data_IF_261379663456
#
_entry.id   IF_261379663456
#
_cell.length_a   1.000
_cell.length_b   1.000
_cell.length_c   1.000
_cell.angle_alpha   90.00
_cell.angle_beta   90.00
_cell.angle_gamma   90.00
#
_symmetry.space_group_name_H-M   'P 1'
#
loop_
_entity.id
_entity.type
_entity.pdbx_description
1 polymer ?
#
# COMPACT_ATOMS: atom_id res chain seq x y z
N UNK A 1 -11.16 -23.75 14.01
CA UNK A 1 -10.63 -24.05 12.93
C UNK A 1 -9.22 -24.18 12.44
N UNK A 2 -8.45 -24.95 12.27
CA UNK A 2 -7.14 -25.13 12.36
C UNK A 2 -6.31 -23.97 11.55
N UNK A 3 -5.14 -23.28 11.74
CA UNK A 3 -4.52 -22.46 11.82
C UNK A 3 -4.02 -22.06 10.63
N UNK A 4 -3.61 -23.51 10.25
CA UNK A 4 -3.07 -23.72 8.65
C UNK A 4 -4.07 -23.29 7.46
N UNK A 5 -5.28 -23.35 8.00
CA UNK A 5 -6.61 -23.03 7.02
C UNK A 5 -6.79 -21.35 6.89
N UNK A 6 -6.21 -20.82 7.54
CA UNK A 6 -6.68 -19.26 7.36
C UNK A 6 -5.38 -19.04 6.01
N UNK A 7 -4.26 -19.38 5.94
CA UNK A 7 -3.46 -18.85 5.14
C UNK A 7 -3.56 -19.62 3.63
N UNK A 8 -4.36 -20.69 3.88
CA UNK A 8 -4.68 -21.49 2.72
C UNK A 8 -6.04 -20.68 2.01
N UNK A 9 -7.39 -20.22 2.85
CA UNK A 9 -8.09 -19.40 2.86
C UNK A 9 -7.97 -18.49 1.97
N UNK A 10 -6.77 -17.42 2.79
CA UNK A 10 -6.17 -16.28 1.68
C UNK A 10 -5.78 -16.30 0.48
N UNK A 11 -5.24 -17.30 -0.04
CA UNK A 11 -4.54 -17.90 -1.08
C UNK A 11 -5.85 -18.20 -2.04
N UNK A 12 -7.20 -18.80 -1.56
CA UNK A 12 -8.14 -19.10 -2.14
C UNK A 12 -8.82 -17.84 -2.92
N UNK A 13 -8.31 -16.31 -1.95
CA UNK A 13 -9.10 -14.94 -2.69
C UNK A 13 -8.08 -14.63 -3.85
N UNK A 14 -8.85 -14.40 -4.81
CA UNK A 14 -8.06 -13.71 -6.11
C UNK A 14 -7.49 -12.46 -5.60
N UNK A 15 -6.67 -12.74 -5.82
CA UNK A 15 -6.06 -10.98 -6.16
C UNK A 15 -6.04 -10.39 -7.64
N UNK A 16 -6.63 -11.34 -8.65
CA UNK A 16 -6.76 -10.33 -9.70
C UNK A 16 -8.17 -9.48 -10.08
N UNK A 17 -7.31 -8.37 -10.22
CA UNK A 17 -8.77 -7.29 -10.60
C UNK A 17 -9.46 -7.74 -11.54
N UNK A 18 -11.01 -7.52 -12.05
CA UNK A 18 -11.78 -7.48 -13.16
C UNK A 18 -11.51 -6.25 -14.13
N UNK A 19 -10.52 -6.46 -15.12
CA UNK A 19 -10.47 -6.28 -16.17
C UNK A 19 -10.22 -7.14 -16.92
N UNK A 20 -11.01 -6.75 -18.44
CA UNK A 20 -9.61 -7.12 -19.78
C UNK A 20 -8.88 -6.69 -20.50
N UNK A 21 -7.72 -5.93 -19.54
CA UNK A 21 -6.35 -5.37 -19.77
C UNK A 21 -5.46 -6.40 -19.23
N UNK A 22 -3.87 -6.42 -20.08
CA UNK A 22 -3.18 -6.79 -19.02
C UNK A 22 -2.81 -6.34 -17.89
N UNK A 23 -2.06 -6.60 -17.10
CA UNK A 23 -1.79 -6.79 -15.41
C UNK A 23 -0.63 -6.68 -14.87
N UNK A 24 -0.24 -5.66 -14.25
CA UNK A 24 1.12 -5.16 -13.93
C UNK A 24 0.97 -5.92 -12.47
N UNK A 25 1.49 -7.01 -11.85
CA UNK A 25 1.47 -6.41 -10.34
C UNK A 25 2.61 -6.44 -10.03
N UNK A 26 2.45 -5.21 -8.64
CA UNK A 26 3.70 -4.52 -7.92
C UNK A 26 3.70 -5.32 -6.39
N UNK A 27 4.94 -6.18 -6.10
CA UNK A 27 4.91 -6.57 -5.30
C UNK A 27 5.79 -5.67 -4.46
N UNK A 28 5.29 -5.53 -3.12
CA UNK A 28 6.20 -4.95 -1.97
C UNK A 28 6.63 -5.46 -1.38
N UNK A 29 8.26 -6.39 -1.88
CA UNK A 29 8.97 -7.11 -0.72
C UNK A 29 10.20 -7.04 -1.11
N UNK A 30 11.49 -6.99 -0.76
CA UNK A 30 12.75 -7.58 -0.89
C UNK A 30 13.10 -8.96 -0.58
N UNK A 31 12.23 -9.59 0.14
CA UNK A 31 12.62 -10.94 0.87
C UNK A 31 12.17 -12.32 -0.55
N UNK A 32 12.77 -13.22 -0.60
CA UNK A 32 12.15 -14.27 -1.42
C UNK A 32 11.49 -14.86 -0.79
N UNK A 33 11.16 -15.38 0.19
CA UNK A 33 9.93 -15.50 0.73
C UNK A 33 8.94 -15.50 0.30
N UNK A 34 8.77 -13.96 1.00
CA UNK A 34 7.73 -13.12 0.95
C UNK A 34 7.37 -12.81 -0.59
N UNK A 35 8.28 -12.47 -1.34
CA UNK A 35 8.00 -12.92 -2.93
C UNK A 35 7.54 -13.98 -3.26
N UNK A 36 8.50 -15.56 -3.29
CA UNK A 36 7.60 -16.64 -3.44
C UNK A 36 6.09 -17.23 -3.11
N UNK A 37 5.63 -16.13 -1.79
CA UNK A 37 3.91 -16.80 -1.66
C UNK A 37 3.44 -15.74 -1.97
N UNK A 38 3.80 -14.41 -2.82
CA UNK A 38 2.63 -13.47 -3.65
C UNK A 38 2.67 -14.15 -5.09
N UNK A 39 3.41 -14.31 -5.51
CA UNK A 39 3.85 -15.43 -6.92
C UNK A 39 2.41 -16.52 -6.68
N UNK A 40 2.88 -17.19 -5.88
CA UNK A 40 2.06 -18.07 -5.67
C UNK A 40 0.67 -17.66 -5.24
N UNK A 41 0.21 -17.29 -4.85
CA UNK A 41 -0.71 -16.25 -4.80
C UNK A 41 -1.23 -16.00 -6.14
N UNK A 42 -0.47 -15.07 -7.15
CA UNK A 42 -0.72 -14.93 -8.38
C UNK A 42 -1.17 -16.06 -9.11
N UNK A 43 -0.44 -16.78 -9.03
CA UNK A 43 -0.86 -17.84 -9.81
C UNK A 43 -1.51 -19.22 -9.74
N UNK A 44 -1.64 -19.39 -8.49
CA UNK A 44 -2.96 -20.23 -7.90
C UNK A 44 -4.18 -19.46 -8.17
N UNK A 45 -4.22 -18.22 -8.57
CA UNK A 45 -5.57 -17.81 -9.07
C UNK A 45 -5.65 -17.42 -10.30
N UNK A 46 -4.87 -17.51 -11.41
CA UNK A 46 -4.68 -17.13 -12.20
C UNK A 46 -5.57 -17.06 -13.43
N UNK A 47 -6.38 -16.31 -13.44
CA UNK A 47 -7.60 -16.51 -14.74
C UNK A 47 -6.96 -17.13 -16.44
N UNK A 48 -7.65 -17.83 -16.90
CA UNK A 48 -7.26 -18.11 -17.91
C UNK A 48 -6.75 -17.47 -19.05
N UNK A 49 -6.82 -15.84 -18.96
CA UNK A 49 -6.87 -15.27 -20.28
C UNK A 49 -6.25 -14.31 -20.24
N UNK A 50 -5.64 -13.44 -18.70
CA UNK A 50 -4.52 -12.66 -18.23
C UNK A 50 -3.57 -12.99 -18.31
N UNK A 51 -2.27 -11.83 -19.26
CA UNK A 51 -1.47 -12.02 -18.98
C UNK A 51 -0.96 -10.91 -17.88
N UNK A 52 0.07 -11.16 -17.17
CA UNK A 52 0.69 -10.98 -15.60
C UNK A 52 1.69 -10.45 -16.20
N UNK A 53 2.39 -9.07 -15.52
CA UNK A 53 3.71 -8.99 -15.60
C UNK A 53 3.94 -9.19 -13.70
N UNK A 54 5.02 -9.16 -13.44
CA UNK A 54 5.34 -9.46 -12.31
C UNK A 54 6.37 -8.33 -11.78
N UNK A 55 6.79 -7.82 -11.20
CA UNK A 55 7.79 -7.01 -10.61
C UNK A 55 7.77 -6.79 -8.79
N UNK A 56 8.73 -6.64 -8.68
CA UNK A 56 9.25 -6.68 -7.15
C UNK A 56 10.24 -5.50 -6.93
N UNK A 57 9.49 -4.40 -6.05
CA UNK A 57 10.40 -3.35 -5.36
C UNK A 57 9.82 -3.11 -3.98
N UNK A 58 11.27 -2.77 -3.62
CA UNK A 58 11.08 -2.65 -2.24
C UNK A 58 10.27 -1.06 -1.88
N UNK A 59 9.42 -0.66 -1.66
CA UNK A 59 8.48 0.49 -1.55
C UNK A 59 8.68 1.08 0.18
N UNK A 60 9.07 0.05 1.14
CA UNK A 60 9.07 0.73 1.87
C UNK A 60 10.54 1.54 2.46
N UNK A 61 11.58 1.28 1.80
CA UNK A 61 12.68 1.47 1.81
C UNK A 61 12.94 3.04 1.34
N UNK A 62 12.46 3.78 2.00
CA UNK A 62 12.89 5.39 1.95
C UNK A 62 14.51 5.98 2.20
N UNK A 63 15.13 5.06 2.44
CA UNK A 63 16.33 5.40 2.58
C UNK A 63 17.19 5.24 0.81
N UNK A 64 17.25 4.12 0.09
CA UNK A 64 17.09 4.10 -1.39
C UNK A 64 16.62 4.53 -2.42
N UNK A 65 17.41 4.59 -3.32
CA UNK A 65 16.56 5.33 -4.62
C UNK A 65 15.37 4.05 -5.20
N UNK A 66 14.31 4.46 -5.02
CA UNK A 66 13.90 3.02 -5.63
C UNK A 66 14.28 2.80 -7.39
N UNK A 67 14.54 1.48 -7.39
CA UNK A 67 14.85 1.06 -8.77
C UNK A 67 13.35 0.77 -9.53
N UNK A 68 13.07 1.61 -10.24
CA UNK A 68 11.93 1.60 -10.90
C UNK A 68 11.96 1.13 -12.48
N UNK A 69 13.20 1.51 -13.27
CA UNK A 69 13.39 0.98 -14.45
C UNK A 69 12.32 0.07 -14.95
N UNK A 70 12.76 -1.40 -14.65
CA UNK A 70 11.26 -2.41 -14.93
C UNK A 70 9.70 -1.93 -14.88
N UNK A 71 9.92 -1.30 -14.21
CA UNK A 71 8.28 -0.47 -13.83
C UNK A 71 8.08 0.46 -14.57
N UNK A 72 9.27 1.16 -15.30
CA UNK A 72 8.97 2.22 -16.23
C UNK A 72 8.57 1.96 -17.79
N UNK A 73 9.56 0.48 -18.74
CA UNK A 73 9.79 -0.33 -18.86
C UNK A 73 8.43 -1.12 -19.39
N UNK A 74 7.79 -1.42 -17.92
CA UNK A 74 6.89 -2.10 -18.36
C UNK A 74 5.36 -1.37 -18.56
N UNK A 75 5.41 -0.25 -17.98
CA UNK A 75 4.65 1.00 -18.16
C UNK A 75 4.43 1.24 -19.85
N UNK A 76 5.27 1.65 -20.26
CA UNK A 76 5.65 1.81 -21.31
C UNK A 76 4.93 1.50 -22.64
N UNK A 77 5.47 -0.24 -22.17
CA UNK A 77 5.18 -1.28 -23.15
C UNK A 77 3.76 -1.43 -23.33
N UNK A 78 2.96 -1.56 -21.54
CA UNK A 78 1.28 -1.58 -21.32
C UNK A 78 0.67 -0.75 -21.24
N UNK A 79 0.77 0.45 -22.16
CA UNK A 79 -0.33 1.59 -21.62
C UNK A 79 -1.46 1.36 -21.62
N UNK A 80 -2.21 0.44 -21.59
CA UNK A 80 -3.67 0.11 -21.21
C UNK A 80 -4.07 -1.02 -19.61
N UNK A 81 -2.48 -1.30 -18.99
CA UNK A 81 -2.83 -2.13 -17.99
C UNK A 81 -3.08 -1.75 -17.10
N UNK A 82 -3.48 -2.42 -15.88
CA UNK A 82 -3.80 -2.65 -14.49
C UNK A 82 -2.41 -2.57 -13.78
N UNK A 83 -2.43 -1.74 -12.58
CA UNK A 83 -1.40 -1.53 -11.91
C UNK A 83 -1.88 -2.19 -10.54
N UNK A 84 -1.51 -3.75 -10.17
CA UNK A 84 -2.13 -4.02 -8.97
C UNK A 84 -1.47 -4.57 -7.56
N UNK A 85 -1.31 -3.69 -6.87
CA UNK A 85 -0.01 -3.86 -5.74
C UNK A 85 -0.83 -4.36 -4.47
N UNK A 86 0.64 -5.33 -4.67
CA UNK A 86 0.56 -6.57 -3.62
C UNK A 86 1.62 -6.39 -2.57
N UNK A 87 1.20 -7.01 -1.23
CA UNK A 87 1.89 -6.77 0.02
C UNK A 87 1.97 -8.04 0.94
N UNK A 88 2.87 -8.33 2.15
CA UNK A 88 2.42 -9.51 2.63
C UNK A 88 2.59 -7.97 3.97
N UNK A 89 1.50 -8.44 4.82
CA UNK A 89 1.17 -7.90 6.40
C UNK A 89 1.85 -8.36 7.27
N UNK A 90 2.43 -8.35 7.99
CA UNK A 90 2.74 -9.06 9.29
C UNK A 90 1.86 -8.63 10.72
N UNK A 91 1.01 -9.81 10.68
CA UNK A 91 -0.05 -9.22 12.44
C UNK A 91 1.20 -9.67 13.43
N UNK A 92 0.34 -8.92 14.64
CA UNK A 92 1.10 -9.51 16.01
C UNK A 92 0.15 -10.37 16.71
N UNK A 93 0.67 -10.87 16.72
CA UNK A 93 -0.04 -12.42 17.93
C UNK A 93 -1.18 -11.86 18.72
N UNK A 94 -2.07 -12.27 18.84
CA UNK A 94 -3.47 -11.85 19.10
C UNK A 94 -3.23 -12.18 20.48
N UNK A 95 -3.02 -11.26 21.48
CA UNK A 95 -2.79 -11.30 23.14
C UNK A 95 -4.14 -11.26 23.59
N UNK A 96 -4.25 -12.55 23.81
CA UNK A 96 -6.11 -12.53 25.13
C UNK A 96 -5.36 -11.31 25.82
N UNK A 97 -6.29 -10.34 26.27
CA UNK A 97 -6.45 -9.51 27.58
C UNK A 97 -5.78 -9.15 28.28
N UNK A 98 -3.86 -8.89 27.88
CA UNK A 98 -3.54 -9.00 29.56
C UNK A 98 -3.26 -6.94 29.41
N UNK A 99 -4.19 -6.53 30.79
CA UNK A 99 -4.18 -5.29 31.24
C UNK A 99 -2.59 -4.85 31.23
N UNK A 100 -2.59 -3.28 30.89
CA UNK A 100 -1.14 -3.04 30.56
C UNK A 100 -0.35 -2.63 29.29
N UNK A 101 -0.03 -1.14 28.88
CA UNK A 101 0.91 -1.70 28.01
C UNK A 101 2.25 -1.78 28.49
N UNK A 102 2.81 -2.86 27.73
CA UNK A 102 4.41 -3.16 27.77
C UNK A 102 5.38 -1.44 26.87
N UNK A 103 6.05 -1.47 27.93
CA UNK A 103 7.48 -0.23 27.89
C UNK A 103 7.37 -1.03 26.11
N UNK A 104 7.80 -2.30 26.12
CA UNK A 104 8.24 -2.82 24.87
C UNK A 104 7.54 -2.65 23.13
N UNK A 105 6.41 -1.80 23.55
CA UNK A 105 5.48 -1.37 22.00
C UNK A 105 5.69 -0.25 21.73
N UNK A 106 6.63 0.71 22.61
CA UNK A 106 6.84 1.61 22.46
C UNK A 106 8.10 1.81 21.85
N UNK A 107 8.99 0.78 21.92
CA UNK A 107 10.56 0.84 21.70
C UNK A 107 10.25 -0.04 20.10
N UNK A 108 9.17 -0.25 19.40
CA UNK A 108 9.23 -0.77 18.02
C UNK A 108 8.46 0.40 17.07
N UNK A 109 8.37 0.88 17.00
CA UNK A 109 8.37 1.78 15.47
C UNK A 109 9.14 1.16 14.35
N UNK A 110 9.93 0.71 15.01
CA UNK A 110 10.59 0.01 13.41
C UNK A 110 9.42 -1.71 13.00
N UNK A 111 9.44 -1.73 11.74
CA UNK A 111 8.55 -2.46 10.94
C UNK A 111 8.74 -4.10 12.09
N UNK A 112 7.73 -4.40 11.78
CA UNK A 112 6.79 -5.67 12.77
C UNK A 112 7.27 -7.24 11.99
N UNK A 113 7.89 -6.69 11.28
CA UNK A 113 8.32 -7.97 10.42
C UNK A 113 9.73 -9.14 11.00
N UNK A 114 9.23 -10.12 11.04
CA UNK A 114 10.18 -11.16 11.76
C UNK A 114 11.89 -10.97 10.80
N UNK A 115 12.56 -11.25 11.53
CA UNK A 115 14.00 -11.63 10.60
C UNK A 115 13.89 -12.13 9.04
N UNK A 116 14.36 -12.21 7.98
CA UNK A 116 14.67 -13.08 6.59
C UNK A 116 14.53 -14.97 7.35
N UNK A 117 15.34 -15.00 8.01
CA UNK A 117 15.93 -16.48 8.56
C UNK A 117 14.59 -17.39 9.69
N UNK A 118 13.96 -16.24 10.31
CA UNK A 118 12.43 -16.68 10.75
C UNK A 118 10.86 -16.51 9.75
N UNK A 119 11.11 -15.81 8.90
CA UNK A 119 9.76 -16.19 8.45
C UNK A 119 8.79 -16.84 7.89
N UNK A 120 10.43 -17.81 7.21
CA UNK A 120 9.85 -19.79 6.79
C UNK A 120 9.00 -20.01 7.90
N UNK A 121 10.05 -19.75 9.26
CA UNK A 121 9.08 -20.99 10.51
C UNK A 121 8.09 -20.33 11.31
N UNK A 122 8.03 -18.93 11.17
CA UNK A 122 6.46 -17.95 11.52
C UNK A 122 6.01 -18.15 10.91
N UNK A 123 6.02 -18.02 9.21
CA UNK A 123 4.83 -18.67 8.26
C UNK A 123 3.96 -20.19 8.50
N UNK A 124 5.04 -21.16 8.72
CA UNK A 124 4.46 -22.15 9.15
C UNK A 124 3.96 -22.84 10.57
N UNK A 125 4.52 -22.13 11.50
CA UNK A 125 4.51 -22.28 12.93
C UNK A 125 3.15 -20.95 13.16
N UNK A 126 2.99 -19.96 12.71
CA UNK A 126 2.24 -18.84 13.33
C UNK A 126 1.38 -18.23 12.10
N UNK A 127 0.65 -19.25 11.36
CA UNK A 127 0.03 -18.48 9.96
C UNK A 127 -1.33 -17.55 9.79
N UNK A 128 -1.16 -17.27 11.00
CA UNK A 128 -2.40 -15.94 11.43
C UNK A 128 -1.60 -14.85 11.86
N UNK A 129 -0.69 -15.11 11.40
CA UNK A 129 0.33 -13.87 11.79
C UNK A 129 0.70 -13.25 10.32
N UNK A 130 0.27 -14.01 9.39
CA UNK A 130 0.53 -13.74 7.64
C UNK A 130 -0.81 -13.39 7.15
N UNK A 131 -0.76 -12.05 6.53
CA UNK A 131 -1.81 -11.42 5.88
C UNK A 131 -1.64 -11.16 4.61
N UNK A 132 -1.81 -11.91 3.36
CA UNK A 132 -2.00 -11.24 2.39
C UNK A 132 -2.49 -10.13 1.96
N UNK A 133 -2.31 -9.05 0.98
CA UNK A 133 -2.81 -7.68 1.58
C UNK A 133 -2.59 -7.09 -0.12
N UNK A 134 -4.18 -6.66 -0.45
CA UNK A 134 -3.66 -6.54 -2.00
C UNK A 134 -4.44 -4.68 -1.88
N UNK A 135 -3.75 -4.15 -2.55
CA UNK A 135 -3.61 -2.85 -2.61
C UNK A 135 -5.44 -2.51 -3.65
N UNK A 136 -5.79 -1.15 -3.42
CA UNK A 136 -6.32 -0.78 -4.55
C UNK A 136 -5.86 -1.03 -5.91
N UNK A 137 -6.38 -1.63 -7.45
CA UNK A 137 -5.50 -1.39 -8.36
C UNK A 137 -5.84 -0.51 -8.87
N UNK A 138 -5.14 0.24 -10.16
CA UNK A 138 -5.38 1.35 -11.01
C UNK A 138 -4.73 1.20 -12.39
N UNK A 139 -5.86 1.85 -13.02
CA UNK A 139 -5.62 1.78 -14.79
C UNK A 139 -3.88 2.48 -15.07
N UNK A 140 -3.18 2.46 -15.79
CA UNK A 140 -2.06 3.19 -15.62
C UNK A 140 -2.09 4.44 -16.67
N UNK A 141 -3.55 4.40 -17.45
CA UNK A 141 -3.87 5.87 -17.93
C UNK A 141 -4.29 6.69 -16.98
N UNK A 142 -5.39 6.13 -15.55
CA UNK A 142 -6.12 7.11 -14.58
C UNK A 142 -4.50 7.46 -13.93
N UNK A 143 -3.96 6.62 -13.91
CA UNK A 143 -2.40 7.13 -13.02
C UNK A 143 -1.70 8.13 -13.59
N UNK A 144 -1.60 8.13 -15.30
CA UNK A 144 -1.51 8.60 -15.91
C UNK A 144 -1.78 10.20 -16.10
N UNK A 145 -3.19 10.50 -15.92
CA UNK A 145 -3.53 11.19 -15.87
C UNK A 145 -3.84 12.34 -14.32
N UNK A 146 -3.35 11.45 -13.40
CA UNK A 146 -3.40 11.89 -12.35
C UNK A 146 -1.90 12.88 -11.97
N UNK A 147 -0.92 11.96 -12.93
CA UNK A 147 0.32 12.50 -12.82
C UNK A 147 0.57 14.05 -13.82
N UNK A 148 -0.04 14.05 -14.74
CA UNK A 148 -0.01 14.59 -15.84
C UNK A 148 -0.79 16.30 -15.12
N UNK A 149 -1.74 16.09 -14.20
CA UNK A 149 -2.01 16.87 -13.14
C UNK A 149 -1.73 17.82 -12.05
N UNK A 150 -0.26 16.77 -11.84
CA UNK A 150 0.27 16.99 -11.13
C UNK A 150 1.50 17.31 -11.21
N UNK A 151 1.98 16.90 -12.39
CA UNK A 151 3.61 17.73 -12.93
C UNK A 151 3.30 18.64 -13.84
N UNK A 152 2.26 18.69 -14.72
CA UNK A 152 2.25 19.30 -16.07
C UNK A 152 2.72 18.48 -17.00
N UNK A 153 3.43 17.23 -16.91
CA UNK A 153 4.47 16.70 -17.99
C UNK A 153 3.17 15.27 -18.40
N UNK A 154 3.49 15.11 -19.23
CA UNK A 154 2.98 13.81 -19.75
C UNK A 154 3.78 12.67 -19.29
N UNK A 155 3.09 11.62 -19.04
CA UNK A 155 3.59 10.32 -18.39
C UNK A 155 4.93 9.47 -19.62
N UNK A 156 4.35 9.83 -20.80
CA UNK A 156 5.39 9.22 -21.86
C UNK A 156 6.42 10.11 -21.90
N UNK A 157 6.55 11.43 -21.98
CA UNK A 157 7.66 12.19 -21.48
C UNK A 157 9.04 11.85 -20.68
N UNK A 158 8.50 11.50 -19.37
CA UNK A 158 8.77 11.59 -18.41
C UNK A 158 8.63 9.79 -17.74
N UNK A 159 9.12 8.76 -18.55
CA UNK A 159 8.53 7.60 -17.77
C UNK A 159 9.06 6.83 -16.44
N UNK A 160 10.73 7.58 -16.21
CA UNK A 160 10.58 7.43 -15.00
C UNK A 160 10.56 7.79 -14.17
N UNK A 161 9.71 9.32 -14.18
CA UNK A 161 9.28 10.02 -12.54
C UNK A 161 8.51 9.76 -13.16
N UNK A 162 6.89 9.21 -14.10
CA UNK A 162 6.12 8.38 -13.84
C UNK A 162 6.05 7.01 -13.10
N UNK A 163 6.90 6.71 -13.20
CA UNK A 163 7.18 5.03 -12.56
C UNK A 163 7.52 5.08 -11.33
N UNK A 164 8.24 6.02 -10.60
CA UNK A 164 7.88 6.78 -8.89
C UNK A 164 6.68 7.12 -8.62
N UNK A 165 6.09 7.97 -9.63
CA UNK A 165 4.71 8.10 -8.80
C UNK A 165 3.88 6.97 -8.61
N UNK A 166 4.00 6.24 -9.77
CA UNK A 166 3.43 4.92 -9.58
C UNK A 166 3.20 4.17 -8.44
N UNK A 167 4.82 4.25 -7.95
CA UNK A 167 5.05 3.42 -6.94
C UNK A 167 4.73 3.94 -5.24
N UNK A 168 4.91 4.83 -5.64
CA UNK A 168 4.52 5.82 -4.82
C UNK A 168 2.87 5.83 -4.23
N UNK A 169 2.21 5.78 -5.36
CA UNK A 169 0.81 5.51 -5.09
C UNK A 169 0.65 4.57 -4.53
N UNK A 170 0.83 3.28 -4.99
CA UNK A 170 1.26 1.93 -4.98
C UNK A 170 1.12 1.90 -3.52
N UNK A 171 2.48 2.29 -3.09
CA UNK A 171 3.09 2.17 -1.36
C UNK A 171 1.67 2.61 -0.27
N UNK A 172 1.05 3.87 -1.15
CA UNK A 172 -0.12 4.50 -0.03
C UNK A 172 -1.45 3.55 -0.17
N UNK A 173 -1.84 3.23 -1.60
CA UNK A 173 -2.89 2.15 -1.09
C UNK A 173 -2.29 0.70 -0.42
N UNK A 174 -1.14 0.57 -0.58
CA UNK A 174 -0.92 -0.88 0.52
C UNK A 174 -0.63 -0.34 1.72
N UNK A 175 -0.74 0.94 1.89
CA UNK A 175 -1.12 1.24 3.34
C UNK A 175 -2.10 1.68 4.07
N UNK A 176 -2.80 2.07 3.46
CA UNK A 176 -4.28 2.17 3.42
C UNK A 176 -5.36 0.91 3.84
N UNK A 177 -4.87 -0.32 2.78
CA UNK A 177 -5.02 -2.03 2.89
C UNK A 177 -4.63 -2.07 4.57
N UNK A 178 -2.92 -1.93 4.72
CA UNK A 178 -3.03 -2.70 5.66
C UNK A 178 -3.41 -1.56 7.26
N UNK A 179 -3.63 -1.10 7.29
CA UNK A 179 -4.67 0.15 8.09
C UNK A 179 -6.12 -0.45 8.17
N UNK A 180 -6.28 -0.84 7.18
CA UNK A 180 -8.36 -1.29 7.52
C UNK A 180 -8.01 -3.06 8.19
N UNK A 181 -6.68 -3.47 7.72
CA UNK A 181 -6.23 -4.88 8.82
C UNK A 181 -6.17 -4.46 10.22
N UNK A 182 -5.26 -3.98 10.85
CA UNK A 182 -4.93 -3.79 11.43
C UNK A 182 -5.54 -2.72 12.40
N UNK A 183 -6.38 -2.29 12.14
CA UNK A 183 -7.18 -1.46 12.75
C UNK A 183 -6.40 0.39 13.05
N UNK A 184 -7.51 0.92 12.69
CA UNK A 184 -7.22 2.60 12.62
C UNK A 184 -7.03 3.62 13.83
N UNK A 185 -5.99 2.77 15.02
CA UNK A 185 -5.20 3.66 15.91
C UNK A 185 -4.05 3.39 16.04
N UNK A 186 -3.29 2.60 14.98
CA UNK A 186 -1.97 2.74 15.30
C UNK A 186 -0.59 2.86 13.72
N UNK A 187 -1.47 3.17 12.57
CA UNK A 187 -0.50 3.71 11.37
C UNK A 187 -1.33 4.70 10.75
N UNK A 188 -0.71 5.86 10.08
CA UNK A 188 -1.15 6.40 9.11
C UNK A 188 -0.66 6.74 8.09
N UNK A 189 -0.99 6.62 6.66
CA UNK A 189 -0.25 6.19 5.49
C UNK A 189 1.06 6.71 4.98
N UNK A 190 1.69 6.46 4.66
CA UNK A 190 2.90 7.71 4.61
C UNK A 190 3.40 8.80 3.79
N UNK A 191 2.53 8.59 2.43
CA UNK A 191 1.75 9.82 1.69
C UNK A 191 0.45 10.05 1.80
N UNK A 192 -0.50 9.92 2.98
CA UNK A 192 -1.56 10.61 3.14
C UNK A 192 -1.87 12.01 2.57
N UNK A 193 -0.86 12.71 2.99
CA UNK A 193 -1.05 14.10 2.79
C UNK A 193 -1.08 14.54 0.88
N UNK A 194 -0.23 13.78 0.38
CA UNK A 194 -0.32 13.99 -0.89
C UNK A 194 -1.83 13.48 -1.78
N UNK A 195 -1.98 12.33 -1.33
CA UNK A 195 -2.99 11.39 -1.80
C UNK A 195 -4.56 12.10 -1.55
N UNK A 196 -4.72 12.54 -0.84
CA UNK A 196 -6.08 13.12 0.14
C UNK A 196 -6.19 14.35 -0.53
N UNK A 197 -5.33 15.48 -0.29
CA UNK A 197 -5.70 16.39 -1.33
C UNK A 197 -6.11 16.23 -2.91
N UNK A 198 -6.07 14.91 -3.15
CA UNK A 198 -6.71 14.97 -4.67
C UNK A 198 -7.55 13.92 -4.35
N UNK A 199 -8.40 13.58 -3.50
CA UNK A 199 -9.37 12.30 -3.49
C UNK A 199 -10.78 13.14 -3.05
N UNK A 200 -11.66 12.84 -4.05
CA UNK A 200 -12.87 13.25 -4.58
C UNK A 200 -13.96 13.46 -3.36
N UNK A 201 -13.67 12.14 -2.76
CA UNK A 201 -14.71 11.81 -1.53
C UNK A 201 -14.36 12.44 -0.20
N UNK A 202 -12.82 12.56 0.09
CA UNK A 202 -11.87 13.66 1.36
C UNK A 202 -12.60 15.15 0.67
N UNK A 203 -12.62 15.52 -0.50
CA UNK A 203 -12.59 17.36 -1.30
C UNK A 203 -14.62 17.20 -0.81
N UNK A 204 -15.63 16.25 -0.80
CA UNK A 204 -16.88 16.37 -0.60
C UNK A 204 -16.91 16.31 1.02
N UNK A 205 -16.21 15.57 1.85
CA UNK A 205 -15.96 16.13 2.86
C UNK A 205 -16.25 17.09 3.52
N UNK A 206 -15.08 17.86 3.11
CA UNK A 206 -14.68 19.08 3.99
C UNK A 206 -15.41 19.92 3.30
N UNK A 207 -16.25 19.74 1.85
CA UNK A 207 -17.42 20.70 2.14
C UNK A 207 -18.46 20.58 2.32
N UNK A 208 -19.03 19.37 2.32
CA UNK A 208 -19.88 18.95 4.16
C UNK A 208 -19.58 20.00 4.94
N UNK A 209 -18.85 19.95 5.75
CA UNK A 209 -17.55 20.52 6.95
C UNK A 209 -18.14 21.67 6.89
N UNK A 210 -17.18 22.12 5.97
CA UNK A 210 -17.50 23.38 5.31
C UNK A 210 -19.36 24.52 5.43
N UNK A 211 -20.12 23.35 5.04
CA UNK A 211 -21.21 24.17 4.86
C UNK A 211 -21.68 23.33 6.08
N UNK A 212 -21.73 22.50 7.10
CA UNK A 212 -22.34 22.80 8.70
C UNK A 212 -21.51 23.46 9.38
N UNK A 213 -20.50 23.82 9.14
CA UNK A 213 -19.93 24.82 10.56
C UNK A 213 -19.74 26.09 10.00
N UNK A 214 -20.45 26.76 8.45
CA UNK A 214 -20.77 28.04 7.89
C UNK A 214 -19.27 28.70 8.05
N UNK A 215 -17.99 27.91 7.29
CA UNK A 215 -17.12 28.39 7.11
C UNK A 215 -16.37 28.52 6.17
N UNK A 216 -15.92 29.27 5.34
CA UNK A 216 -15.20 29.19 4.21
C UNK A 216 -14.64 27.78 3.74
N UNK A 217 -14.93 27.37 2.30
CA UNK A 217 -13.96 25.55 2.23
C UNK A 217 -12.20 26.25 2.12
N UNK A 218 -11.96 27.16 1.76
CA UNK A 218 -10.49 27.61 1.78
C UNK A 218 -9.91 27.18 3.16
N UNK A 219 -10.55 27.63 4.39
CA UNK A 219 -9.99 27.94 6.01
C UNK A 219 -10.31 26.37 6.16
N UNK A 220 -11.32 25.60 6.14
CA UNK A 220 -11.27 24.18 6.45
C UNK A 220 -10.56 23.06 5.80
N UNK A 221 -9.81 23.57 4.28
CA UNK A 221 -8.95 22.66 4.14
C UNK A 221 -7.77 23.39 4.39
N UNK A 222 -7.17 24.24 4.70
CA UNK A 222 -6.14 25.53 5.36
C UNK A 222 -5.75 24.25 6.45
N UNK A 223 -6.76 24.21 7.26
CA UNK A 223 -7.07 23.66 8.65
C UNK A 223 -7.14 22.01 8.63
N UNK A 224 -8.13 21.36 8.05
CA UNK A 224 -7.51 19.78 7.80
C UNK A 224 -6.14 19.14 7.50
N UNK A 225 -5.38 20.64 6.57
CA UNK A 225 -4.15 20.36 5.92
C UNK A 225 -2.68 20.61 7.02
N UNK A 226 -3.44 20.92 8.31
CA UNK A 226 -2.64 21.73 9.35
C UNK A 226 -2.53 20.42 10.37
N UNK A 227 -3.93 19.62 10.57
CA UNK A 227 -4.19 18.35 11.11
C UNK A 227 -3.49 17.15 10.61
N UNK A 228 -3.71 17.19 8.91
CA UNK A 228 -2.79 15.88 8.08
C UNK A 228 -1.87 16.31 8.56
N UNK A 229 -0.78 17.73 8.48
CA UNK A 229 0.72 17.94 9.10
C UNK A 229 0.72 17.48 10.56
N UNK A 230 0.24 17.90 11.65
CA UNK A 230 0.25 17.04 12.61
C UNK A 230 0.24 15.98 12.99
N UNK A 231 -0.68 15.02 12.23
CA UNK A 231 -0.81 14.04 12.43
C UNK A 231 0.26 12.67 11.77
N UNK A 232 1.20 13.22 10.59
CA UNK A 232 2.31 13.08 9.82
C UNK A 232 3.15 12.84 10.69
N UNK A 233 3.31 14.69 10.92
CA UNK A 233 4.75 15.06 11.90
C UNK A 233 5.10 13.78 12.53
N UNK A 234 6.47 13.53 12.75
CA UNK A 234 7.17 12.96 13.00
C UNK A 234 7.14 12.88 14.59
N UNK A 235 7.34 12.30 15.77
CA UNK A 235 7.51 13.20 17.08
C UNK A 235 8.53 12.94 16.77
N UNK A 236 8.72 14.28 16.49
CA UNK A 236 10.21 15.29 17.62
C UNK A 236 10.31 14.61 18.63
N UNK A 237 11.85 13.78 19.08
CA UNK A 237 12.42 13.52 20.15
C UNK A 237 13.14 15.09 20.51
N UNK A 238 12.31 15.55 21.32
CA UNK A 238 13.32 16.32 22.70
C UNK A 238 13.04 15.11 23.63
N UNK A 239 14.97 15.55 24.21
CA UNK A 239 15.27 14.38 24.89
C UNK A 239 15.58 12.96 24.40
#
# INVERSE_FOLDING_TARGET
>A
MSQATRLQTQLERSPWPTPHAPIIFLLDTSRSYEQQLLTRWITTNEAASGSAIILCLDLRNDRKALSVQALADALQNHRDAYVAPLRISWLSPQRETRSGPQLTDLIRGGERRPPNWLARYVARHHPERINLTSGEPGSAQDLGDRFHRKTGVLAAQQPEDFAVFVARQAAVVLDIAERQLIGGRYKVPRYVRQSLRHNVSFKAGLLSIANESERSTKVVRAEANQYLKEMISIPTRFW
#
